data_IF_205475046298
#
_entry.id   IF_205475046298
#
_cell.length_a   1.000
_cell.length_b   1.000
_cell.length_c   1.000
_cell.angle_alpha   90.00
_cell.angle_beta   90.00
_cell.angle_gamma   90.00
#
_symmetry.space_group_name_H-M   'P 1'
#
loop_
_entity.id
_entity.type
_entity.pdbx_description
1 polymer ?
#
# COMPACT_ATOMS: atom_id res chain seq x y z
N UNK A 1 14.88 12.13 11.95
CA UNK A 1 14.94 12.98 11.76
C UNK A 1 14.71 13.17 10.45
N UNK A 2 14.00 14.25 9.60
CA UNK A 2 13.29 13.95 8.16
C UNK A 2 14.85 14.81 7.53
N UNK A 3 15.03 14.18 6.62
CA UNK A 3 16.49 14.81 5.85
C UNK A 3 15.64 15.58 4.73
N UNK A 4 15.78 16.62 4.85
CA UNK A 4 15.23 17.49 3.58
C UNK A 4 16.05 18.08 3.34
N UNK A 5 17.05 18.49 1.72
CA UNK A 5 18.11 19.05 1.27
C UNK A 5 17.31 20.06 0.53
N UNK A 6 17.57 20.88 0.14
CA UNK A 6 17.36 22.46 -0.59
C UNK A 6 18.57 22.81 -1.37
N UNK A 7 18.87 22.67 -2.76
CA UNK A 7 19.67 23.50 -3.61
C UNK A 7 19.64 24.94 -3.94
N UNK A 8 20.06 26.00 -3.15
CA UNK A 8 19.28 27.12 -3.01
C UNK A 8 20.73 28.38 -3.20
N UNK A 9 19.65 29.06 -3.41
CA UNK A 9 20.70 30.68 -4.06
C UNK A 9 19.33 31.93 -3.27
N UNK A 10 20.66 32.60 -2.46
CA UNK A 10 20.28 33.43 -1.71
C UNK A 10 19.76 34.79 -2.47
N UNK A 11 19.69 34.74 -3.65
CA UNK A 11 19.69 35.96 -4.53
C UNK A 11 18.49 35.45 -5.38
N UNK A 12 17.81 34.49 -4.97
CA UNK A 12 16.49 34.40 -6.08
C UNK A 12 15.23 34.30 -5.20
N UNK A 13 14.34 34.98 -5.33
CA UNK A 13 12.99 35.27 -4.70
C UNK A 13 12.04 33.72 -4.48
N UNK A 14 12.21 33.14 -5.73
CA UNK A 14 11.50 31.69 -5.62
C UNK A 14 12.09 30.95 -4.83
N UNK A 15 13.50 30.71 -4.82
CA UNK A 15 14.24 29.92 -3.72
C UNK A 15 14.31 30.18 -2.24
N UNK A 16 14.02 31.91 -2.28
CA UNK A 16 14.18 31.89 -0.77
C UNK A 16 12.42 31.48 -0.17
N UNK A 17 11.35 31.96 -0.71
CA UNK A 17 10.00 32.10 -0.79
C UNK A 17 9.89 30.09 -0.44
N UNK A 18 10.83 29.07 -1.03
CA UNK A 18 10.34 27.88 -0.80
C UNK A 18 11.46 27.53 0.39
N UNK A 19 12.85 28.59 0.33
CA UNK A 19 13.03 27.60 1.51
C UNK A 19 12.27 27.86 3.04
N UNK A 20 11.78 29.23 2.86
CA UNK A 20 10.86 29.84 4.14
C UNK A 20 9.47 28.43 4.12
N UNK A 21 8.79 28.08 3.69
CA UNK A 21 8.27 27.34 3.34
C UNK A 21 8.21 25.80 4.00
N UNK A 22 9.76 25.62 3.52
CA UNK A 22 10.52 24.47 3.94
C UNK A 22 10.67 24.60 5.98
N UNK A 23 10.83 25.97 6.20
CA UNK A 23 10.78 26.47 7.62
C UNK A 23 9.79 26.29 8.30
N UNK A 24 8.78 26.91 7.57
CA UNK A 24 7.61 27.37 8.17
C UNK A 24 6.38 25.46 8.38
N UNK A 25 6.92 24.53 8.05
CA UNK A 25 6.39 23.06 7.71
C UNK A 25 7.10 22.25 9.25
N UNK A 26 7.95 23.71 10.19
CA UNK A 26 8.83 22.88 11.17
C UNK A 26 10.10 22.37 10.91
N UNK A 27 10.60 22.14 9.85
CA UNK A 27 11.64 21.57 9.49
C UNK A 27 12.55 22.44 8.97
N UNK A 28 13.98 22.51 9.61
CA UNK A 28 14.95 22.77 9.05
C UNK A 28 15.81 22.20 8.30
N UNK A 29 16.07 22.30 7.22
CA UNK A 29 16.77 21.53 6.12
C UNK A 29 17.88 21.97 6.12
N UNK A 30 19.12 20.88 5.17
CA UNK A 30 20.63 21.32 4.93
C UNK A 30 20.46 21.83 3.54
N UNK A 31 20.42 23.10 3.90
CA UNK A 31 20.73 24.02 2.54
C UNK A 31 22.21 23.79 2.21
N UNK A 32 22.38 23.77 0.83
CA UNK A 32 23.49 23.64 -0.25
C UNK A 32 23.47 25.26 -1.31
N UNK A 33 24.66 25.50 -1.25
CA UNK A 33 24.73 26.92 -1.66
C UNK A 33 24.91 26.50 -3.51
N UNK A 34 24.20 25.79 -3.89
CA UNK A 34 25.14 24.91 -5.21
C UNK A 34 25.72 25.46 -5.79
N UNK A 35 26.12 27.34 -6.24
CA UNK A 35 27.00 27.66 -7.06
C UNK A 35 28.40 27.91 -6.34
N UNK A 36 28.19 27.68 -5.27
CA UNK A 36 29.90 27.82 -4.14
C UNK A 36 30.03 25.91 -3.94
N UNK A 37 29.48 25.25 -3.69
CA UNK A 37 29.40 24.22 -3.60
C UNK A 37 28.66 23.14 -5.30
N UNK A 38 29.40 23.30 -6.30
CA UNK A 38 28.87 22.85 -7.50
C UNK A 38 28.83 20.74 -7.23
N UNK A 39 27.49 20.50 -7.75
CA UNK A 39 26.94 19.14 -7.90
C UNK A 39 27.78 18.93 -8.83
N UNK A 40 28.36 17.57 -8.38
CA UNK A 40 29.10 16.53 -9.44
C UNK A 40 27.55 15.93 -10.54
N UNK A 41 28.28 15.13 -11.83
CA UNK A 41 27.73 14.65 -12.65
C UNK A 41 26.64 13.73 -12.25
N UNK A 42 27.03 12.63 -11.06
CA UNK A 42 26.31 11.93 -10.65
C UNK A 42 25.33 12.54 -9.69
N UNK A 43 25.81 13.00 -9.12
CA UNK A 43 24.34 13.81 -8.33
C UNK A 43 23.42 14.50 -8.97
N UNK A 44 23.90 15.31 -9.97
CA UNK A 44 22.79 15.87 -11.01
C UNK A 44 21.86 15.05 -11.72
N UNK A 45 23.03 13.63 -11.81
CA UNK A 45 21.91 12.15 -12.34
C UNK A 45 20.96 11.69 -11.58
N UNK A 46 21.45 11.77 -9.96
CA UNK A 46 20.92 11.50 -8.89
C UNK A 46 19.38 12.14 -9.56
N UNK A 47 19.57 13.48 -9.03
CA UNK A 47 18.35 14.60 -9.21
C UNK A 47 17.86 14.57 -9.97
N UNK A 48 18.06 13.97 -11.73
CA UNK A 48 17.47 14.21 -12.98
C UNK A 48 16.46 13.19 -12.55
N UNK A 49 16.94 11.90 -11.86
CA UNK A 49 16.01 10.51 -12.07
C UNK A 49 14.81 10.84 -11.25
N UNK A 50 15.48 11.44 -9.60
CA UNK A 50 14.42 11.80 -8.67
C UNK A 50 13.14 12.71 -9.27
N UNK A 51 13.67 13.17 -9.54
CA UNK A 51 12.48 14.73 -10.31
C UNK A 51 11.67 13.57 -11.81
N UNK A 52 12.22 12.54 -12.04
CA UNK A 52 11.78 12.12 -13.83
C UNK A 52 11.50 13.49 -14.44
N UNK A 53 12.64 13.94 -14.85
CA UNK A 53 13.25 15.16 -15.93
C UNK A 53 14.31 15.03 -16.38
N UNK A 54 14.06 15.36 -17.43
CA UNK A 54 15.16 15.30 -18.63
C UNK A 54 16.00 16.48 -18.22
N UNK A 55 17.32 16.54 -18.57
CA UNK A 55 18.58 17.88 -18.36
C UNK A 55 18.06 18.61 -19.33
N UNK A 56 17.98 18.82 -20.21
CA UNK A 56 17.46 20.19 -20.82
C UNK A 56 16.43 21.03 -20.12
N UNK A 57 15.37 20.16 -19.61
CA UNK A 57 14.29 20.93 -19.61
C UNK A 57 14.36 21.63 -17.68
N UNK A 58 15.40 20.87 -17.40
CA UNK A 58 16.54 21.93 -15.83
C UNK A 58 17.51 22.68 -16.44
N UNK A 59 17.61 23.41 -17.69
CA UNK A 59 18.57 24.23 -17.90
C UNK A 59 17.74 25.59 -17.80
N UNK A 60 18.61 26.07 -17.21
CA UNK A 60 18.16 27.88 -17.37
C UNK A 60 18.88 28.77 -18.36
N UNK A 61 18.20 29.16 -18.72
CA UNK A 61 18.84 30.24 -20.32
C UNK A 61 18.81 31.56 -19.64
N UNK A 62 18.19 32.03 -18.91
CA UNK A 62 18.28 33.82 -18.82
C UNK A 62 19.10 33.70 -17.86
N UNK A 63 20.15 34.53 -17.90
CA UNK A 63 21.12 35.27 -17.04
C UNK A 63 22.52 33.80 -16.89
N UNK A 64 22.39 33.13 -17.94
CA UNK A 64 23.49 32.18 -17.65
C UNK A 64 23.91 32.13 -19.86
N UNK A 65 25.50 31.22 -19.60
CA UNK A 65 25.80 31.20 -21.08
C UNK A 65 25.52 30.37 -21.76
N UNK A 66 23.49 29.77 -21.63
CA UNK A 66 23.08 29.42 -22.40
C UNK A 66 23.19 29.69 -24.28
N UNK A 67 22.68 30.33 -24.01
CA UNK A 67 22.77 30.85 -25.48
C UNK A 67 24.40 31.17 -26.34
N UNK A 68 25.31 31.56 -25.43
CA UNK A 68 26.74 31.35 -25.66
C UNK A 68 27.23 30.25 -25.69
N UNK A 69 27.00 29.52 -25.20
CA UNK A 69 27.36 27.93 -25.46
C UNK A 69 26.80 27.26 -26.60
N UNK A 70 25.55 27.94 -27.52
CA UNK A 70 24.79 27.12 -28.37
C UNK A 70 23.97 25.56 -27.35
N UNK A 71 23.54 25.54 -25.95
CA UNK A 71 23.01 24.70 -25.67
C UNK A 71 21.60 24.04 -26.01
N UNK A 72 20.78 25.17 -26.35
CA UNK A 72 19.84 24.81 -27.64
C UNK A 72 19.60 23.71 -28.50
N UNK A 73 20.56 23.34 -29.35
CA UNK A 73 21.42 22.69 -30.23
C UNK A 73 21.46 21.41 -29.91
N UNK A 74 20.71 20.25 -31.01
CA UNK A 74 20.29 19.37 -30.96
C UNK A 74 21.82 18.23 -30.98
N UNK A 75 22.56 18.91 -31.49
CA UNK A 75 24.09 17.97 -31.14
C UNK A 75 24.21 18.01 -29.95
N UNK A 76 24.11 18.71 -28.88
CA UNK A 76 24.43 18.14 -27.49
C UNK A 76 23.96 16.97 -26.87
N UNK A 77 24.81 15.90 -26.60
CA UNK A 77 24.36 14.91 -26.11
C UNK A 77 23.54 15.52 -24.01
N UNK A 78 22.89 14.26 -23.66
CA UNK A 78 22.86 14.42 -21.97
C UNK A 78 24.22 14.62 -21.43
N UNK A 79 24.85 13.71 -21.64
CA UNK A 79 26.03 13.29 -21.24
C UNK A 79 26.91 15.01 -20.98
N UNK A 80 27.13 15.49 -22.17
CA UNK A 80 27.75 16.80 -22.50
C UNK A 80 27.06 17.98 -21.59
N UNK A 81 25.26 18.02 -21.97
CA UNK A 81 24.96 19.23 -21.23
C UNK A 81 25.23 18.93 -19.66
N UNK A 82 25.75 17.84 -19.01
CA UNK A 82 25.36 17.73 -17.86
C UNK A 82 27.02 18.44 -17.68
N UNK A 83 28.13 17.96 -18.32
CA UNK A 83 29.28 18.70 -18.08
C UNK A 83 29.18 20.24 -17.92
N UNK A 84 28.30 20.64 -19.34
CA UNK A 84 28.43 22.19 -19.33
C UNK A 84 27.59 22.59 -17.54
N UNK A 85 26.62 22.00 -16.99
CA UNK A 85 26.11 22.54 -15.74
C UNK A 85 27.34 22.19 -14.79
N UNK A 86 28.04 21.23 -14.47
CA UNK A 86 29.35 20.94 -13.71
C UNK A 86 30.15 22.20 -13.93
N UNK A 87 30.48 22.43 -15.02
CA UNK A 87 31.70 23.67 -14.96
C UNK A 87 30.87 25.13 -15.26
N UNK A 88 29.40 25.19 -15.11
CA UNK A 88 28.65 26.42 -15.36
C UNK A 88 27.58 26.14 -14.28
N UNK A 89 27.54 26.20 -12.83
CA UNK A 89 26.34 25.59 -12.25
C UNK A 89 24.78 26.46 -12.41
N UNK A 90 25.74 27.72 -12.44
CA UNK A 90 24.01 28.93 -13.30
C UNK A 90 23.21 28.15 -13.82
N UNK A 91 23.84 27.50 -14.91
CA UNK A 91 23.18 26.90 -15.92
C UNK A 91 21.98 25.80 -15.35
N UNK A 92 21.41 25.92 -14.00
CA UNK A 92 20.72 24.93 -13.53
C UNK A 92 19.43 25.69 -13.02
N UNK A 93 18.74 25.01 -13.09
CA UNK A 93 17.21 25.47 -12.47
C UNK A 93 17.38 25.43 -10.82
N UNK A 94 16.39 26.62 -10.46
CA UNK A 94 16.40 26.62 -8.77
C UNK A 94 15.51 27.03 -8.27
N UNK A 95 14.79 26.44 -7.33
CA UNK A 95 15.59 25.79 -6.05
C UNK A 95 15.18 24.02 -6.37
N UNK A 96 15.96 23.53 -6.33
CA UNK A 96 15.47 21.75 -5.96
C UNK A 96 15.83 21.50 -4.77
N UNK A 97 14.57 20.69 -4.02
CA UNK A 97 14.57 20.28 -3.41
C UNK A 97 14.32 18.75 -3.16
N UNK A 98 14.67 17.85 -1.83
CA UNK A 98 14.85 16.65 -1.90
C UNK A 98 14.68 16.02 -0.78
N UNK A 99 13.58 15.52 -0.99
CA UNK A 99 12.79 15.09 0.77
C UNK A 99 12.85 13.48 0.94
N UNK A 100 12.64 12.89 1.29
CA UNK A 100 11.76 11.22 1.71
C UNK A 100 10.43 10.84 0.89
N UNK A 101 9.99 12.39 0.70
CA UNK A 101 9.18 12.21 -0.53
C UNK A 101 9.11 11.97 -1.94
N UNK A 102 10.20 12.58 -2.28
CA UNK A 102 10.76 13.21 -3.55
C UNK A 102 11.99 13.98 -3.85
N UNK A 103 12.23 13.87 -4.93
CA UNK A 103 12.68 15.25 -5.66
C UNK A 103 11.96 16.20 -6.52
N UNK A 104 12.06 17.49 -6.18
CA UNK A 104 11.18 18.57 -7.23
C UNK A 104 12.39 19.65 -7.63
N UNK A 105 11.94 19.81 -8.80
CA UNK A 105 12.29 21.50 -8.87
C UNK A 105 11.32 22.63 -8.45
N UNK A 106 11.68 23.24 -7.46
CA UNK A 106 10.15 24.23 -7.02
C UNK A 106 9.75 25.02 -7.57
N UNK A 107 9.82 25.39 -8.79
CA UNK A 107 9.23 26.49 -9.93
C UNK A 107 7.71 26.44 -10.27
N UNK A 108 6.47 26.56 -9.69
CA UNK A 108 6.55 27.72 -8.70
C UNK A 108 7.19 27.17 -7.17
N UNK A 109 7.32 28.43 -6.43
CA UNK A 109 7.98 27.79 -4.80
C UNK A 109 7.12 26.93 -3.93
N UNK A 110 6.07 27.17 -4.07
CA UNK A 110 5.13 26.41 -3.99
C UNK A 110 4.78 24.86 -4.10
N UNK A 111 5.56 24.42 -5.44
CA UNK A 111 5.68 23.01 -5.32
C UNK A 111 6.20 22.16 -4.90
N UNK A 112 6.95 22.33 -3.84
CA UNK A 112 7.86 22.06 -2.55
C UNK A 112 6.82 21.44 -1.69
N UNK A 113 5.14 21.81 -1.80
CA UNK A 113 4.41 21.52 -0.60
C UNK A 113 3.78 20.25 -0.77
N UNK A 114 4.34 19.55 -1.84
CA UNK A 114 3.67 18.29 -2.42
C UNK A 114 4.76 17.19 -2.02
N UNK A 115 5.08 18.07 -1.57
CA UNK A 115 7.09 16.79 -1.06
C UNK A 115 7.37 17.08 0.64
N UNK A 116 6.85 17.52 1.00
CA UNK A 116 6.98 18.47 2.38
C UNK A 116 6.16 16.65 3.18
N UNK A 117 6.83 16.69 4.35
CA UNK A 117 7.04 15.70 5.32
C UNK A 117 5.28 16.58 6.12
N UNK A 118 5.50 17.73 6.64
CA UNK A 118 4.21 18.14 7.07
C UNK A 118 3.75 19.91 5.85
N UNK A 119 2.69 19.17 5.45
CA UNK A 119 1.96 20.21 4.93
C UNK A 119 1.50 21.74 5.03
N UNK A 120 0.79 21.19 6.52
CA UNK A 120 0.34 22.26 7.42
C UNK A 120 0.51 23.12 7.59
N UNK A 121 1.74 24.12 6.55
CA UNK A 121 1.99 25.77 6.90
C UNK A 121 1.02 26.31 7.38
N UNK A 122 0.06 26.47 6.67
CA UNK A 122 -1.33 27.36 7.10
C UNK A 122 -1.18 28.73 5.84
N UNK A 123 -1.65 29.77 5.92
CA UNK A 123 -1.02 30.65 4.94
C UNK A 123 -0.09 31.25 5.17
N UNK A 124 0.70 31.47 3.61
CA UNK A 124 2.10 32.00 3.60
C UNK A 124 2.30 33.11 2.40
N UNK A 125 2.68 34.04 2.86
CA UNK A 125 2.95 34.77 1.77
C UNK A 125 4.03 35.42 1.00
N UNK A 126 4.16 35.20 -0.28
CA UNK A 126 5.29 35.08 -0.94
C UNK A 126 5.98 36.93 -1.06
N UNK A 127 7.38 36.71 -1.42
CA UNK A 127 7.97 38.37 -1.29
C UNK A 127 7.48 39.31 -1.94
N UNK A 128 6.62 38.77 -3.09
CA UNK A 128 5.95 39.43 -4.33
C UNK A 128 4.29 40.20 -4.08
N UNK A 129 4.23 39.59 -2.55
CA UNK A 129 3.04 39.68 -1.84
C UNK A 129 1.36 38.66 -2.31
N UNK A 130 2.19 37.51 -3.11
CA UNK A 130 0.67 36.49 -3.81
C UNK A 130 0.66 35.46 -2.65
N UNK A 131 -0.44 35.48 -2.27
CA UNK A 131 -0.90 34.11 -0.97
C UNK A 131 -1.27 33.07 -1.22
N UNK A 132 -0.68 32.28 -0.75
CA UNK A 132 -1.08 30.80 -0.98
C UNK A 132 -1.68 30.34 0.21
N UNK A 133 -2.78 29.87 0.25
CA UNK A 133 -3.47 29.48 1.42
C UNK A 133 -4.07 28.14 1.06
N UNK A 134 -3.53 27.22 1.76
CA UNK A 134 -3.81 25.23 2.11
C UNK A 134 -5.32 25.40 2.63
N UNK A 135 -6.05 24.01 1.91
CA UNK A 135 -7.32 23.80 2.55
C UNK A 135 -7.39 23.78 4.14
N UNK A 136 -7.51 24.51 4.94
CA UNK A 136 -7.84 24.40 6.11
C UNK A 136 -7.90 22.93 6.56
N UNK A 137 -7.42 22.59 7.53
CA UNK A 137 -7.90 21.50 8.41
C UNK A 137 -9.05 21.94 9.30
N UNK A 138 -9.95 21.22 8.89
CA UNK A 138 -11.13 21.76 9.38
C UNK A 138 -11.32 22.28 11.11
N UNK A 139 -11.39 23.78 11.57
CA UNK A 139 -11.59 23.42 13.10
C UNK A 139 -12.44 22.84 13.66
N UNK A 140 -12.04 22.35 14.74
CA UNK A 140 -12.79 21.36 15.69
C UNK A 140 -14.49 21.83 16.17
N UNK A 141 -14.24 23.58 16.46
CA UNK A 141 -15.98 23.56 16.33
C UNK A 141 -16.64 24.26 15.60
N UNK A 142 -15.93 24.55 14.11
CA UNK A 142 -16.92 24.35 12.79
C UNK A 142 -17.54 22.73 12.58
N UNK A 143 -16.26 21.94 13.11
CA UNK A 143 -16.70 20.51 12.56
C UNK A 143 -18.03 20.41 13.47
N UNK A 144 -17.88 20.63 14.49
CA UNK A 144 -19.10 20.37 15.73
C UNK A 144 -20.62 20.79 15.25
N UNK A 145 -20.38 21.62 14.94
CA UNK A 145 -21.42 23.00 14.11
C UNK A 145 -22.04 22.12 13.30
N UNK A 146 -21.22 21.80 12.05
CA UNK A 146 -21.90 20.70 10.74
C UNK A 146 -21.74 20.03 10.79
N UNK A 147 -21.84 19.16 11.77
CA UNK A 147 -21.40 17.41 12.05
C UNK A 147 -22.23 17.05 13.43
N UNK A 148 -23.57 17.57 13.91
CA UNK A 148 -23.67 17.39 15.18
C UNK A 148 -23.86 15.89 15.78
N UNK A 149 -23.43 15.15 15.13
CA UNK A 149 -23.42 13.47 15.21
C UNK A 149 -22.05 13.16 15.48
N UNK A 150 -20.80 14.08 15.07
CA UNK A 150 -19.64 13.41 14.99
C UNK A 150 -18.93 14.34 16.57
N UNK A 151 -18.22 12.86 16.80
CA UNK A 151 -17.83 13.33 18.17
C UNK A 151 -16.37 13.64 17.62
N UNK A 152 -16.20 15.08 17.85
CA UNK A 152 -14.73 15.70 16.95
C UNK A 152 -13.54 15.30 17.95
N UNK A 153 -13.52 14.99 19.23
CA UNK A 153 -12.47 13.91 19.12
C UNK A 153 -11.99 13.01 18.83
N UNK A 154 -13.15 11.86 18.07
CA UNK A 154 -12.81 11.05 17.91
C UNK A 154 -12.44 10.95 16.17
N UNK A 155 -12.83 12.18 15.59
CA UNK A 155 -12.84 12.01 14.15
C UNK A 155 -11.26 12.72 13.85
N UNK A 156 -10.74 11.87 13.04
CA UNK A 156 -9.07 12.35 12.58
C UNK A 156 -9.59 12.53 11.09
N UNK A 157 -8.76 13.84 10.40
CA UNK A 157 -8.84 13.64 8.80
C UNK A 157 -7.46 12.42 8.04
N UNK A 158 -7.98 12.49 7.16
CA UNK A 158 -7.16 11.28 7.04
C UNK A 158 -5.53 11.52 6.29
N UNK A 159 -4.59 10.94 6.70
CA UNK A 159 -3.43 11.11 6.78
C UNK A 159 -1.83 10.04 5.99
N UNK A 160 -2.51 10.93 4.84
CA UNK A 160 -2.17 10.50 3.34
C UNK A 160 -0.08 9.73 3.73
N UNK A 161 0.17 10.59 4.83
CA UNK A 161 1.74 10.05 4.53
C UNK A 161 1.90 8.98 5.12
N UNK A 162 0.75 8.07 6.09
CA UNK A 162 0.29 7.05 6.85
C UNK A 162 0.06 5.68 6.08
N UNK A 163 -0.29 6.22 4.56
CA UNK A 163 -1.11 5.49 3.61
C UNK A 163 0.72 5.54 2.46
N UNK A 164 1.24 6.45 2.28
CA UNK A 164 2.23 6.50 1.46
C UNK A 164 3.73 5.60 1.70
N UNK A 165 3.79 5.84 2.76
CA UNK A 165 5.28 5.96 3.35
C UNK A 165 5.80 5.24 4.86
N UNK A 166 4.97 4.13 4.50
CA UNK A 166 5.09 2.62 5.36
C UNK A 166 6.29 2.45 5.41
N UNK A 167 6.75 1.65 7.00
CA UNK A 167 8.31 1.24 6.91
C UNK A 167 7.83 -0.14 6.29
N UNK A 168 8.55 -0.14 5.10
CA UNK A 168 8.37 -1.88 4.51
C UNK A 168 8.72 -2.88 4.77
N UNK A 169 7.89 -3.99 5.27
CA UNK A 169 8.56 -5.49 5.44
C UNK A 169 9.52 -5.68 4.61
N UNK A 170 10.26 -6.61 5.36
CA UNK A 170 11.48 -7.01 4.10
C UNK A 170 11.36 -8.62 3.54
N UNK A 171 10.42 -9.17 4.87
CA UNK A 171 10.36 -10.91 4.04
C UNK A 171 8.89 -10.97 3.36
N UNK A 172 8.95 -12.00 2.83
CA UNK A 172 8.17 -12.45 1.67
C UNK A 172 6.87 -12.74 2.57
N UNK A 173 6.10 -12.15 1.41
CA UNK A 173 4.30 -11.92 1.95
C UNK A 173 4.23 -13.99 2.57
N UNK A 174 3.13 -13.28 3.66
CA UNK A 174 2.66 -14.75 4.07
C UNK A 174 1.44 -15.11 3.78
N UNK A 175 1.37 -16.54 2.90
CA UNK A 175 -0.18 -16.51 2.68
C UNK A 175 -0.35 -17.65 2.66
N UNK A 176 -1.90 -18.22 3.74
CA UNK A 176 -2.46 -19.43 4.24
C UNK A 176 -3.28 -19.31 3.53
N UNK A 177 -3.57 -20.86 2.46
CA UNK A 177 -4.48 -21.41 1.62
C UNK A 177 -4.94 -22.87 2.53
N UNK A 178 -6.45 -22.49 1.85
CA UNK A 178 -7.29 -23.32 2.76
C UNK A 178 -8.11 -24.35 1.18
N UNK A 179 -8.00 -25.14 1.53
CA UNK A 179 -9.11 -26.10 0.62
C UNK A 179 -10.50 -26.68 0.85
N UNK A 180 -11.62 -26.65 0.35
CA UNK A 180 -12.80 -27.72 0.85
C UNK A 180 -12.81 -29.21 0.28
N UNK A 181 -11.77 -29.89 0.23
CA UNK A 181 -12.57 -31.21 0.14
C UNK A 181 -11.24 -32.32 0.20
N UNK A 182 -11.59 -33.50 1.12
CA UNK A 182 -10.80 -34.50 1.57
C UNK A 182 -10.51 -35.43 1.00
N UNK A 183 -11.30 -35.72 -0.78
CA UNK A 183 -11.33 -36.46 -1.31
C UNK A 183 -9.86 -37.32 -1.77
N UNK A 184 -9.33 -38.51 -1.86
CA UNK A 184 -8.06 -38.40 -1.99
C UNK A 184 -7.79 -37.77 -3.63
N UNK A 185 -8.67 -38.06 -4.71
CA UNK A 185 -8.58 -36.95 -6.09
C UNK A 185 -9.65 -35.77 -5.58
N UNK A 186 -8.57 -34.66 -5.09
CA UNK A 186 -9.51 -33.09 -4.82
C UNK A 186 -9.33 -32.54 -5.83
N UNK A 187 -9.92 -31.91 -6.91
CA UNK A 187 -9.36 -30.76 -7.62
C UNK A 187 -9.36 -29.69 -6.92
N UNK A 188 -9.91 -29.35 -5.77
CA UNK A 188 -9.74 -27.91 -4.71
C UNK A 188 -8.25 -28.12 -4.36
N UNK A 189 -8.07 -29.16 -3.97
CA UNK A 189 -6.40 -29.61 -3.41
C UNK A 189 -5.26 -29.35 -4.43
N UNK A 190 -5.61 -29.97 -5.77
CA UNK A 190 -4.71 -30.09 -6.51
C UNK A 190 -4.58 -28.26 -7.21
N UNK A 191 -5.77 -27.67 -7.18
CA UNK A 191 -5.80 -26.11 -7.48
C UNK A 191 -5.32 -25.23 -6.85
N UNK A 192 -5.24 -25.97 -5.31
CA UNK A 192 -4.50 -25.19 -4.17
C UNK A 192 -2.63 -25.23 -4.17
N UNK A 193 -2.46 -26.27 -4.80
CA UNK A 193 -0.89 -27.07 -4.69
C UNK A 193 -0.33 -26.15 -6.31
N UNK A 194 -1.44 -25.66 -7.00
CA UNK A 194 -0.40 -25.34 -7.99
C UNK A 194 -0.67 -23.44 -7.85
N UNK A 195 -1.87 -23.19 -7.35
CA UNK A 195 -1.66 -21.71 -6.72
C UNK A 195 -0.44 -21.29 -5.64
N UNK A 196 -0.37 -22.24 -4.97
CA UNK A 196 0.60 -22.27 -3.87
C UNK A 196 2.16 -22.25 -4.89
N UNK A 197 2.29 -23.26 -5.76
CA UNK A 197 3.53 -22.70 -6.88
C UNK A 197 4.03 -21.80 -7.23
N UNK A 198 2.60 -20.91 -7.80
CA UNK A 198 2.98 -20.11 -8.43
C UNK A 198 2.96 -18.35 -8.02
N UNK A 199 2.55 -18.95 -5.95
CA UNK A 199 2.77 -17.67 -5.26
C UNK A 199 4.11 -18.04 -4.75
N UNK A 200 4.43 -19.07 -4.48
CA UNK A 200 6.28 -19.05 -4.60
C UNK A 200 7.15 -18.42 -5.26
N UNK A 201 6.58 -19.05 -6.51
CA UNK A 201 7.56 -18.37 -7.21
C UNK A 201 7.53 -16.68 -7.70
N UNK A 202 6.67 -16.27 -7.50
CA UNK A 202 6.72 -15.20 -7.09
C UNK A 202 6.93 -14.56 -5.63
N UNK A 203 7.54 -15.31 -4.90
CA UNK A 203 8.96 -14.81 -3.63
C UNK A 203 7.80 -14.53 -2.41
N UNK A 204 6.42 -15.76 -2.33
CA UNK A 204 5.42 -15.63 -1.23
C UNK A 204 5.64 -16.82 -0.64
N UNK A 205 5.98 -16.70 1.11
CA UNK A 205 6.02 -18.03 1.93
C UNK A 205 4.85 -18.33 1.88
N UNK A 206 4.46 -19.64 1.63
CA UNK A 206 3.24 -19.92 1.73
C UNK A 206 3.00 -21.57 2.69
N UNK A 207 2.02 -21.14 3.06
CA UNK A 207 1.48 -22.75 3.66
C UNK A 207 -0.10 -23.00 3.54
N UNK A 208 -0.20 -24.55 3.39
CA UNK A 208 -1.27 -25.21 3.28
C UNK A 208 -1.69 -26.06 4.39
N UNK A 209 -3.06 -25.47 4.86
CA UNK A 209 -3.96 -26.41 6.03
C UNK A 209 -4.35 -27.58 5.74
N UNK A 210 -4.05 -28.54 6.21
CA UNK A 210 -4.76 -30.25 5.86
C UNK A 210 -5.70 -30.01 7.17
N UNK A 211 -7.34 -29.97 6.51
CA UNK A 211 -8.44 -29.88 7.20
C UNK A 211 -8.63 -31.13 7.90
N UNK A 212 -7.80 -32.30 7.74
CA UNK A 212 -8.16 -33.31 8.23
C UNK A 212 -8.45 -33.86 9.37
N UNK A 213 -9.11 -34.66 10.17
CA UNK A 213 -9.47 -34.32 11.61
C UNK A 213 -9.55 -33.30 12.14
N UNK A 214 -9.76 -32.18 11.16
CA UNK A 214 -10.68 -30.86 11.72
C UNK A 214 -12.03 -31.43 12.46
N UNK A 215 -12.61 -31.31 13.76
CA UNK A 215 -13.50 -31.33 14.43
C UNK A 215 -15.07 -30.37 13.43
N UNK A 216 -16.07 -30.69 13.98
CA UNK A 216 -17.45 -29.43 13.64
C UNK A 216 -16.82 -28.70 14.80
N UNK A 217 -17.30 -27.16 14.20
CA UNK A 217 -17.34 -25.73 15.25
C UNK A 217 -18.51 -26.79 16.37
N UNK A 218 -17.81 -26.24 17.41
CA UNK A 218 -19.17 -26.71 18.86
C UNK A 218 -19.15 -27.87 19.28
N UNK A 219 -18.41 -28.80 18.25
CA UNK A 219 -17.74 -30.35 18.91
C UNK A 219 -16.74 -30.76 19.30
N UNK A 220 -15.58 -29.77 20.12
CA UNK A 220 -14.39 -29.76 20.01
C UNK A 220 -13.80 -28.41 20.96
N UNK A 221 -13.52 -28.39 22.50
CA UNK A 221 -12.60 -27.86 22.59
C UNK A 221 -11.52 -26.62 21.29
N UNK A 222 -11.21 -25.68 21.83
CA UNK A 222 -10.59 -24.75 21.23
C UNK A 222 -9.10 -25.16 21.02
N UNK A 223 -8.78 -25.67 22.18
CA UNK A 223 -7.17 -26.65 22.24
C UNK A 223 -7.11 -27.71 21.70
N UNK A 224 -8.24 -28.36 20.57
CA UNK A 224 -7.84 -29.39 19.73
C UNK A 224 -6.94 -29.02 18.96
N UNK A 225 -5.66 -30.04 18.69
CA UNK A 225 -4.91 -29.62 17.81
C UNK A 225 -4.63 -28.77 16.75
N UNK A 226 -6.08 -29.71 15.92
CA UNK A 226 -5.96 -29.01 14.32
C UNK A 226 -6.63 -27.52 14.52
N UNK A 227 -7.45 -27.33 15.81
CA UNK A 227 -7.92 -25.98 15.89
C UNK A 227 -6.84 -24.71 16.14
N UNK A 228 -6.06 -25.35 17.22
CA UNK A 228 -4.89 -24.61 17.85
C UNK A 228 -3.87 -24.23 15.88
N UNK A 229 -3.65 -25.33 15.46
CA UNK A 229 -2.73 -25.37 14.28
C UNK A 229 -3.28 -24.34 13.30
N UNK A 230 -5.05 -24.09 12.84
CA UNK A 230 -5.86 -23.58 11.91
C UNK A 230 -5.57 -21.88 12.44
N UNK A 231 -5.68 -21.75 13.73
CA UNK A 231 -5.27 -20.60 14.52
C UNK A 231 -3.81 -19.94 14.65
N UNK A 232 -2.94 -20.71 14.63
CA UNK A 232 -1.80 -20.36 14.78
C UNK A 232 -1.55 -20.01 13.08
N UNK A 233 -1.65 -20.73 12.39
CA UNK A 233 -1.58 -20.29 10.73
C UNK A 233 -2.17 -19.27 10.24
N UNK A 234 -3.38 -18.99 10.96
CA UNK A 234 -4.66 -17.60 10.49
C UNK A 234 -3.65 -16.54 11.58
N UNK A 235 -3.15 -16.64 12.44
CA UNK A 235 -2.59 -15.43 12.97
C UNK A 235 -1.04 -15.34 12.27
N UNK A 236 -0.41 -16.33 11.91
CA UNK A 236 0.93 -15.99 10.94
C UNK A 236 0.64 -15.29 9.50
N UNK A 237 -0.21 -15.64 9.02
CA UNK A 237 -0.34 -15.14 7.58
C UNK A 237 -0.53 -13.57 7.33
N UNK A 238 -0.51 -13.22 6.35
CA UNK A 238 -0.95 -11.91 5.89
C UNK A 238 -2.15 -11.54 4.72
N UNK A 239 -1.93 -12.93 3.93
CA UNK A 239 -3.16 -12.42 3.23
C UNK A 239 -3.29 -14.63 3.24
N UNK A 240 -4.75 -14.70 2.12
CA UNK A 240 -5.60 -15.72 2.26
C UNK A 240 -5.71 -15.72 0.92
N UNK A 241 -5.83 -17.61 0.19
CA UNK A 241 -6.19 -18.15 -0.54
C UNK A 241 -7.63 -19.30 0.17
N UNK A 242 -8.84 -18.89 -0.57
CA UNK A 242 -9.68 -20.10 -0.36
C UNK A 242 -10.17 -21.13 -1.56
N UNK A 243 -10.24 -22.33 -1.80
CA UNK A 243 -10.69 -22.80 -2.96
C UNK A 243 -11.27 -23.83 -2.73
N UNK A 244 -13.06 -23.48 -2.56
CA UNK A 244 -13.47 -24.41 -2.45
C UNK A 244 -14.15 -25.55 -3.77
N UNK A 245 -14.48 -26.43 -3.65
CA UNK A 245 -15.79 -27.14 -4.53
C UNK A 245 -16.66 -26.81 -4.82
N UNK A 246 -17.54 -27.03 -5.25
CA UNK A 246 -19.47 -26.28 -5.54
C UNK A 246 -19.79 -27.42 -5.36
N UNK A 247 -20.09 -27.82 -4.54
CA UNK A 247 -21.14 -29.16 -4.01
C UNK A 247 -22.32 -28.73 -3.64
N UNK A 248 -23.62 -29.42 -4.75
CA UNK A 248 -24.67 -29.05 -4.26
C UNK A 248 -25.06 -27.22 -4.58
N UNK A 249 -24.49 -26.80 -5.69
CA UNK A 249 -24.50 -25.65 -6.15
C UNK A 249 -24.09 -24.47 -4.80
N UNK A 250 -23.03 -24.58 -4.05
CA UNK A 250 -22.87 -24.01 -3.08
C UNK A 250 -21.37 -24.54 -2.51
N UNK A 251 -20.59 -23.47 -1.56
CA UNK A 251 -19.22 -23.59 -0.92
C UNK A 251 -19.95 -25.03 0.02
N UNK A 252 -18.37 -25.84 -0.19
CA UNK A 252 -18.58 -26.90 0.49
C UNK A 252 -18.73 -26.93 2.19
N UNK A 253 -19.22 -27.60 2.98
CA UNK A 253 -19.10 -27.96 4.37
C UNK A 253 -17.92 -27.77 4.54
N UNK A 254 -16.80 -28.36 4.37
CA UNK A 254 -15.43 -28.66 4.84
C UNK A 254 -14.90 -27.38 4.39
N UNK A 255 -15.10 -26.22 3.87
CA UNK A 255 -14.51 -25.23 3.69
C UNK A 255 -15.03 -24.05 4.79
N UNK A 256 -16.52 -24.42 4.70
CA UNK A 256 -17.26 -23.12 5.99
C UNK A 256 -16.86 -23.69 7.28
N UNK A 257 -16.71 -24.80 7.61
CA UNK A 257 -16.19 -25.39 8.81
C UNK A 257 -14.76 -24.97 9.10
N UNK A 258 -14.06 -24.64 8.42
CA UNK A 258 -12.57 -24.21 8.28
C UNK A 258 -12.48 -22.73 9.17
N UNK A 259 -13.49 -22.01 8.29
CA UNK A 259 -13.65 -20.63 8.20
C UNK A 259 -14.27 -20.06 9.65
N UNK A 260 -15.39 -21.32 9.94
CA UNK A 260 -16.02 -21.06 11.38
C UNK A 260 -14.95 -21.39 12.81
N UNK A 261 -14.34 -21.97 12.87
CA UNK A 261 -12.79 -21.89 13.74
C UNK A 261 -12.39 -20.68 13.93
N UNK A 262 -12.72 -20.24 12.99
CA UNK A 262 -11.70 -18.60 12.90
C UNK A 262 -12.66 -17.40 13.27
N UNK A 263 -12.10 -16.71 15.11
CA UNK A 263 -13.29 -16.08 15.62
C UNK A 263 -12.90 -14.96 14.85
N UNK A 264 -13.72 -13.86 14.83
CA UNK A 264 -13.39 -12.02 14.59
C UNK A 264 -12.52 -11.55 15.72
N UNK A 265 -12.13 -11.74 16.61
CA UNK A 265 -12.19 -11.27 17.93
C UNK A 265 -11.14 -12.75 19.20
N UNK A 266 -9.98 -12.81 19.36
CA UNK A 266 -9.61 -13.01 20.17
C UNK A 266 -9.05 -12.23 21.47
N UNK A 267 -9.84 -11.71 22.32
CA UNK A 267 -9.49 -10.29 23.25
C UNK A 267 -9.09 -9.36 22.15
N UNK A 268 -7.94 -8.93 22.46
CA UNK A 268 -7.55 -7.83 21.60
C UNK A 268 -7.31 -8.24 19.88
N UNK A 269 -6.89 -9.56 19.74
CA UNK A 269 -6.29 -9.60 18.98
C UNK A 269 -7.74 -10.00 17.26
N UNK A 270 -7.19 -9.14 16.55
CA UNK A 270 -8.59 -9.56 15.30
C UNK A 270 -8.02 -10.30 13.86
N UNK A 271 -7.90 -11.87 14.13
CA UNK A 271 -6.50 -12.54 13.64
C UNK A 271 -6.97 -12.66 11.75
N UNK A 272 -8.18 -12.30 11.62
CA UNK A 272 -8.05 -11.83 9.81
C UNK A 272 -7.94 -10.77 9.35
N UNK A 273 -8.42 -10.00 10.53
CA UNK A 273 -8.91 -8.17 9.95
C UNK A 273 -7.56 -7.46 9.41
N UNK A 274 -8.10 -7.10 8.03
CA UNK A 274 -7.04 -6.35 6.98
C UNK A 274 -6.27 -6.94 6.23
N UNK A 275 -6.42 -8.18 6.46
CA UNK A 275 -5.17 -9.45 5.54
C UNK A 275 -5.99 -9.29 4.02
N UNK A 276 -5.42 -9.95 3.22
CA UNK A 276 -6.02 -9.73 1.90
C UNK A 276 -6.51 -11.20 1.77
N UNK A 277 -7.26 -11.62 0.89
CA UNK A 277 -8.26 -12.72 0.46
C UNK A 277 -8.55 -12.66 -1.29
N UNK A 278 -8.05 -13.89 -1.51
CA UNK A 278 -8.25 -14.36 -3.00
C UNK A 278 -9.09 -15.95 -3.18
N UNK A 279 -10.14 -15.71 -3.57
CA UNK A 279 -11.52 -16.64 -3.79
C UNK A 279 -11.36 -17.34 -5.00
N UNK A 280 -11.31 -18.80 -4.38
CA UNK A 280 -11.34 -19.60 -5.82
C UNK A 280 -12.41 -20.91 -5.97
N UNK A 281 -12.65 -21.67 -6.67
CA UNK A 281 -13.67 -22.93 -6.64
C UNK A 281 -13.46 -23.74 -8.02
N UNK A 282 -13.63 -24.86 -7.46
CA UNK A 282 -13.81 -25.87 -9.18
C UNK A 282 -15.02 -26.28 -8.81
N UNK A 283 -15.48 -26.40 -10.45
CA UNK A 283 -16.97 -27.42 -10.65
C UNK A 283 -16.47 -28.78 -11.09
N UNK A 284 -17.43 -29.97 -10.95
CA UNK A 284 -17.62 -31.03 -11.67
C UNK A 284 -18.13 -30.96 -12.85
N UNK A 285 -18.72 -29.80 -12.79
CA UNK A 285 -20.25 -29.78 -14.33
C UNK A 285 -20.04 -28.39 -14.99
N UNK A 286 -20.47 -27.99 -15.90
CA UNK A 286 -20.32 -26.51 -16.40
C UNK A 286 -20.26 -25.15 -15.38
N UNK A 287 -19.53 -23.80 -15.75
CA UNK A 287 -19.21 -23.40 -15.08
C UNK A 287 -19.95 -22.64 -13.98
N UNK A 288 -19.89 -22.04 -12.90
CA UNK A 288 -20.86 -21.79 -12.07
C UNK A 288 -20.09 -20.46 -10.85
N UNK A 289 -20.73 -20.07 -10.47
CA UNK A 289 -19.93 -18.92 -9.30
C UNK A 289 -20.09 -18.73 -7.81
N UNK A 290 -21.41 -19.92 -7.92
CA UNK A 290 -22.03 -19.76 -6.55
C UNK A 290 -20.81 -20.05 -4.98
N UNK A 291 -19.92 -21.02 -5.17
CA UNK A 291 -18.84 -21.14 -4.31
C UNK A 291 -18.49 -19.71 -3.79
N UNK A 292 -17.56 -19.41 -5.03
CA UNK A 292 -16.78 -18.07 -4.75
C UNK A 292 -17.64 -16.70 -4.29
N UNK A 293 -18.92 -16.56 -4.82
CA UNK A 293 -19.66 -15.67 -4.39
C UNK A 293 -19.63 -15.65 -2.80
N UNK A 294 -20.43 -16.98 -2.30
CA UNK A 294 -20.84 -17.88 -0.54
C UNK A 294 -19.20 -17.03 -0.32
N UNK A 295 -18.20 -17.14 -1.01
CA UNK A 295 -16.59 -17.19 0.12
C UNK A 295 -16.53 -15.82 -0.04
N UNK A 296 -16.59 -14.77 -1.35
CA UNK A 296 -16.44 -13.59 -1.02
C UNK A 296 -17.34 -12.44 0.40
N UNK A 297 -18.60 -12.95 0.14
CA UNK A 297 -19.33 -12.32 1.14
C UNK A 297 -18.52 -13.02 2.56
N UNK A 298 -18.75 -14.56 2.82
CA UNK A 298 -17.65 -14.66 4.06
C UNK A 298 -16.37 -13.54 4.30
N UNK A 299 -15.55 -13.39 3.13
CA UNK A 299 -14.30 -12.53 3.32
C UNK A 299 -14.50 -11.05 3.73
N UNK A 300 -15.99 -10.56 3.65
CA UNK A 300 -16.24 -9.70 3.92
C UNK A 300 -16.94 -9.46 5.68
N UNK A 301 -17.43 -10.50 6.06
CA UNK A 301 -17.73 -10.80 7.24
C UNK A 301 -16.33 -11.22 8.29
N UNK A 302 -15.53 -11.86 7.26
CA UNK A 302 -14.53 -11.71 8.56
C UNK A 302 -13.47 -10.81 8.26
N UNK A 303 -13.86 -9.57 7.87
CA UNK A 303 -13.03 -8.36 7.79
C UNK A 303 -11.38 -8.35 6.77
N UNK A 304 -11.52 -9.47 5.88
CA UNK A 304 -10.65 -9.17 4.94
C UNK A 304 -11.01 -8.41 3.58
N UNK A 305 -9.95 -8.14 2.82
CA UNK A 305 -9.63 -7.71 1.48
C UNK A 305 -9.52 -8.14 0.52
N UNK A 306 -10.87 -8.73 0.26
CA UNK A 306 -10.69 -9.57 -0.73
C UNK A 306 -10.87 -9.34 -2.18
N UNK A 307 -9.48 -9.31 -3.11
CA UNK A 307 -9.60 -8.70 -3.96
C UNK A 307 -10.24 -9.16 -5.56
N UNK A 308 -10.47 -8.25 -5.98
CA UNK A 308 -11.61 -8.20 -6.92
C UNK A 308 -11.25 -9.61 -7.76
N UNK A 309 -10.31 -9.82 -8.35
CA UNK A 309 -10.20 -10.97 -9.07
C UNK A 309 -10.56 -12.41 -8.69
N UNK A 310 -10.77 -13.51 -9.14
CA UNK A 310 -10.86 -14.70 -8.93
C UNK A 310 -10.87 -15.83 -9.78
N UNK A 311 -11.12 -16.95 -9.34
CA UNK A 311 -10.82 -18.15 -10.12
C UNK A 311 -12.29 -18.94 -10.20
N UNK A 312 -12.72 -19.66 -11.35
CA UNK A 312 -14.01 -20.26 -11.39
C UNK A 312 -13.31 -21.65 -12.07
N UNK A 313 -13.17 -23.01 -12.33
CA UNK A 313 -12.61 -23.84 -13.34
C UNK A 313 -13.75 -24.98 -13.36
N UNK A 314 -14.07 -24.65 -14.52
CA UNK A 314 -15.19 -25.82 -15.01
C UNK A 314 -15.17 -27.50 -15.47
N UNK A 315 -15.78 -27.80 -15.02
CA UNK A 315 -15.21 -29.69 -15.62
C UNK A 315 -13.48 -29.64 -14.82
N UNK A 316 -13.45 -29.61 -13.67
CA UNK A 316 -12.17 -29.50 -13.27
C UNK A 316 -11.14 -30.63 -13.73
N UNK A 317 -12.04 -32.13 -13.81
CA UNK A 317 -11.37 -33.37 -14.29
C UNK A 317 -10.83 -33.33 -15.83
N UNK A 318 -11.36 -32.11 -16.72
CA UNK A 318 -10.55 -32.18 -17.55
C UNK A 318 -9.60 -31.57 -17.80
N UNK A 319 -9.82 -30.40 -16.67
CA UNK A 319 -8.32 -29.73 -16.98
C UNK A 319 -6.92 -29.99 -16.09
N UNK A 320 -6.93 -31.21 -15.16
CA UNK A 320 -5.93 -31.79 -14.85
C UNK A 320 -5.34 -33.31 -15.24
N UNK A 321 -3.93 -32.97 -15.38
CA UNK A 321 -3.20 -34.33 -15.86
C UNK A 321 -3.37 -35.26 -14.93
N UNK A 322 -2.75 -36.78 -15.31
CA UNK A 322 -2.96 -37.62 -14.66
C UNK A 322 -1.70 -37.55 -13.10
N UNK A 323 -0.87 -37.32 -13.25
CA UNK A 323 0.14 -36.64 -12.37
C UNK A 323 -0.43 -35.38 -11.41
N UNK A 324 -1.86 -35.21 -11.82
CA UNK A 324 -2.27 -33.72 -10.32
C UNK A 324 -2.17 -32.43 -11.22
N UNK A 325 -1.07 -32.26 -11.94
CA UNK A 325 -0.47 -31.32 -12.47
C UNK A 325 -1.88 -30.47 -13.77
N UNK A 326 -2.22 -29.00 -13.36
CA UNK A 326 -3.29 -28.12 -14.43
C UNK A 326 -2.51 -28.10 -15.48
N UNK A 327 -3.20 -28.85 -16.58
CA UNK A 327 -2.86 -28.17 -17.84
C UNK A 327 -2.81 -26.76 -18.65
N UNK A 328 -2.72 -26.43 -19.55
CA UNK A 328 -2.41 -24.84 -19.60
C UNK A 328 -3.58 -24.79 -20.40
N UNK A 329 -4.24 -23.86 -20.11
CA UNK A 329 -5.79 -23.55 -20.41
C UNK A 329 -6.09 -21.94 -20.12
N UNK A 330 -6.96 -21.16 -20.69
CA UNK A 330 -7.40 -19.49 -20.12
C UNK A 330 -7.81 -19.70 -18.51
N UNK A 331 -8.34 -20.97 -18.19
CA UNK A 331 -8.38 -21.11 -16.28
C UNK A 331 -7.14 -21.19 -15.61
N UNK A 332 -5.61 -21.86 -16.46
CA UNK A 332 -4.80 -21.77 -15.51
C UNK A 332 -3.99 -20.32 -15.68
N UNK A 333 -4.29 -19.61 -16.63
CA UNK A 333 -3.50 -18.08 -17.15
C UNK A 333 -4.86 -17.18 -15.98
N UNK A 334 -5.57 -17.25 -15.71
CA UNK A 334 -7.20 -16.93 -14.72
C UNK A 334 -6.08 -17.07 -13.39
N UNK A 335 -5.67 -18.33 -12.76
CA UNK A 335 -5.24 -18.75 -12.05
C UNK A 335 -4.02 -17.58 -11.52
N UNK A 336 -3.04 -17.40 -12.89
CA UNK A 336 -1.62 -16.49 -12.47
C UNK A 336 -2.14 -15.60 -12.35
N UNK A 337 -3.26 -14.70 -13.07
CA UNK A 337 -3.44 -13.46 -12.18
C UNK A 337 -4.45 -13.61 -10.87
N UNK A 338 -4.91 -14.38 -10.68
CA UNK A 338 -5.36 -13.81 -9.55
C UNK A 338 -4.50 -14.06 -8.16
N UNK A 339 -3.37 -14.68 -8.12
CA UNK A 339 -2.35 -15.09 -7.86
C UNK A 339 -0.99 -13.87 -7.46
N UNK A 340 -1.34 -13.33 -9.02
CA UNK A 340 -0.79 -12.09 -9.26
C UNK A 340 -1.19 -10.97 -8.12
N UNK A 341 -2.17 -10.51 -8.50
CA UNK A 341 -2.82 -9.65 -7.81
C UNK A 341 -2.89 -10.09 -6.49
N UNK A 342 -3.14 -11.21 -5.63
CA UNK A 342 -3.09 -11.38 -4.69
C UNK A 342 -1.83 -10.97 -3.81
N UNK A 343 -0.72 -11.17 -4.61
CA UNK A 343 0.63 -11.13 -4.01
C UNK A 343 1.19 -9.36 -4.16
N UNK A 344 0.57 -8.81 -4.85
CA UNK A 344 0.64 -6.90 -5.50
C UNK A 344 -0.39 -6.41 -4.19
N UNK A 345 -1.87 -7.22 -4.08
CA UNK A 345 -2.33 -6.37 -3.04
C UNK A 345 -1.80 -7.08 -1.74
N UNK A 346 -1.35 -7.75 -1.03
CA UNK A 346 -0.44 -8.19 -0.07
C UNK A 346 0.34 -7.02 0.62
N UNK A 347 1.13 -7.02 -0.72
CA UNK A 347 2.24 -6.34 -0.38
C UNK A 347 1.93 -4.79 -0.34
N UNK A 348 0.86 -4.17 -1.14
CA UNK A 348 0.65 -2.91 -1.35
C UNK A 348 0.11 -2.49 0.49
N UNK A 349 -0.49 -3.62 1.17
CA UNK A 349 -1.90 -3.18 2.02
C UNK A 349 -1.12 -3.84 3.94
N UNK A 350 -0.03 -4.77 3.41
CA UNK A 350 0.30 -5.05 4.83
C UNK A 350 0.84 -4.45 5.93
N UNK A 351 1.73 -3.29 5.67
CA UNK A 351 2.43 -2.63 5.97
C UNK A 351 1.47 -1.09 6.47
N UNK A 352 0.23 -1.28 5.84
CA UNK A 352 -0.92 -0.02 6.14
C UNK A 352 -2.10 -0.13 6.77
N UNK A 353 -2.26 -1.46 7.23
CA UNK A 353 -3.55 -2.60 7.80
C UNK A 353 -3.55 -1.41 9.00
N UNK A 354 -2.50 -1.79 10.13
CA UNK A 354 -3.21 -0.68 11.32
C UNK A 354 -3.88 0.61 11.32
N UNK A 355 -3.26 1.37 10.19
CA UNK A 355 -3.90 2.75 9.95
C UNK A 355 -5.27 2.34 8.98
N UNK A 356 -5.46 1.28 7.82
CA UNK A 356 -6.84 0.95 7.34
C UNK A 356 -7.88 0.64 8.24
N UNK A 357 -7.42 0.01 9.56
CA UNK A 357 -8.19 -0.79 10.22
C UNK A 357 -8.58 0.13 11.33
N UNK A 358 -8.04 1.31 11.73
CA UNK A 358 -8.40 2.10 12.72
C UNK A 358 -9.37 2.87 12.39
N UNK A 359 -10.74 2.41 13.27
CA UNK A 359 -12.03 3.18 12.94
C UNK A 359 -12.46 3.94 13.68
N UNK A 360 -12.79 5.13 13.15
CA UNK A 360 -13.64 6.19 14.22
C UNK A 360 -14.60 5.87 15.29
N UNK A 361 -15.58 5.07 14.94
CA UNK A 361 -16.32 4.40 15.89
C UNK A 361 -16.00 3.06 17.27
N UNK A 362 -14.70 2.77 16.63
CA UNK A 362 -13.96 1.97 17.54
C UNK A 362 -13.02 3.23 18.55
N UNK A 363 -12.28 4.05 17.87
CA UNK A 363 -12.12 5.50 19.43
C UNK A 363 -12.83 6.06 19.66
N UNK A 364 -13.94 6.56 19.40
CA UNK A 364 -15.12 7.06 19.88
C UNK A 364 -15.66 6.13 21.38
N UNK A 365 -15.62 4.68 21.25
CA UNK A 365 -16.39 3.64 22.00
C UNK A 365 -14.82 3.50 23.26
N UNK A 366 -13.32 3.88 23.06
CA UNK A 366 -12.58 3.93 23.59
C UNK A 366 -12.92 5.12 24.51
N UNK A 367 -12.64 6.07 23.86
CA UNK A 367 -13.10 7.30 24.59
C UNK A 367 -14.40 7.64 25.61
N UNK A 368 -15.39 6.98 25.16
CA UNK A 368 -16.36 6.72 26.27
C UNK A 368 -16.02 5.64 27.30
N UNK A 369 -15.77 4.67 27.47
CA UNK A 369 -14.48 4.17 28.40
C UNK A 369 -13.70 4.70 28.82
N UNK A 370 -12.76 5.46 28.42
CA UNK A 370 -11.87 6.45 29.39
C UNK A 370 -12.50 6.96 30.28
N UNK A 371 -14.09 8.05 29.73
CA UNK A 371 -14.99 9.10 30.20
C UNK A 371 -15.54 8.45 31.35
N UNK A 372 -16.31 7.00 31.27
CA UNK A 372 -16.45 6.90 32.25
C UNK A 372 -15.72 5.65 33.54
N UNK A 373 -14.30 5.70 33.21
CA UNK A 373 -13.59 5.68 34.45
C UNK A 373 -13.09 6.67 35.46
N UNK A 374 -12.90 7.87 34.38
CA UNK A 374 -12.76 8.93 34.92
C UNK A 374 -14.00 9.61 36.21
N UNK A 375 -14.85 8.62 35.56
CA UNK A 375 -16.20 9.11 36.72
C UNK A 375 -16.38 8.28 37.94
N UNK A 376 -16.05 7.10 37.49
CA UNK A 376 -16.30 6.37 39.02
C UNK A 376 -14.81 6.34 40.05
N UNK A 377 -13.55 7.06 39.25
CA UNK A 377 -12.34 7.35 40.44
C UNK A 377 -12.41 8.66 40.61
N UNK A 378 -13.90 9.51 40.63
CA UNK A 378 -13.90 10.75 41.59
C UNK A 378 -15.14 10.48 42.43
#
# INVERSE_FOLDING_TARGET
MSCVTIYHNPNCGTSRNTLAMIRQSGVEPNIVEYLKTPLSRVELQALLQGMAMDVRTVLRQKGTPYDELDLGNSKWTDEQLLDFVEQHPILLNRPIVVTPLGVRLCRPSEAVLGILPNVQIGTFTKEDGEVVEMPKAANPGQLGAEFPALVTESHQAIDLNQLKAPLRSIHAPRILMLYGSLRERSYSKLLTLEAARLLEAMGAEVRIFNPEGLPQPDAAPAEHPKVKELRDLVRWCEGMVWTSPERHGAMTGIMKSQIDWIPLSEGAVRPTQGKTLAVMQVCGGSQSFNAVNQLRVLGRWMRLLTIPNQSSVAKAYEEFAEDGRMKPSSFYDRVIDVMEELVKFTLLTRDVAPYLVDRYSERKEELAKIHAKRLAEM
#
